data_IF_467449443716
#
_entry.id   IF_467449443716
#
_cell.length_a   1.000
_cell.length_b   1.000
_cell.length_c   1.000
_cell.angle_alpha   90.00
_cell.angle_beta   90.00
_cell.angle_gamma   90.00
#
_symmetry.space_group_name_H-M   'P 1'
#
loop_
_entity.id
_entity.type
_entity.pdbx_description
1 polymer ?
#
# COMPACT_ATOMS: atom_id res chain seq x y z
N UNK A 1 28.42 -1.45 -1.08
CA UNK A 1 27.88 -2.90 -2.20
C UNK A 1 27.42 -3.75 -1.06
N UNK A 2 25.91 -4.23 -1.41
CA UNK A 2 25.16 -5.15 -0.90
C UNK A 2 26.19 -6.48 -1.38
N UNK A 3 26.24 -7.82 -0.54
CA UNK A 3 27.13 -8.84 -0.56
C UNK A 3 25.84 -9.78 -1.01
N UNK A 4 25.99 -10.80 -1.64
CA UNK A 4 24.89 -11.70 -2.69
C UNK A 4 24.26 -12.03 -1.75
N UNK A 5 24.33 -12.25 -0.32
CA UNK A 5 23.43 -13.04 0.82
C UNK A 5 22.29 -11.56 1.03
N UNK A 6 22.86 -10.27 0.99
CA UNK A 6 22.03 -9.35 1.34
C UNK A 6 21.00 -8.77 -0.14
N UNK A 7 21.67 -9.30 -1.05
CA UNK A 7 20.82 -9.16 -2.83
C UNK A 7 19.80 -9.94 -2.66
N UNK A 8 20.13 -11.61 -2.23
CA UNK A 8 19.05 -12.70 -2.16
C UNK A 8 18.34 -11.97 -1.26
N UNK A 9 18.48 -11.77 0.30
CA UNK A 9 17.26 -11.34 1.11
C UNK A 9 16.25 -10.30 0.74
N UNK A 10 17.17 -9.39 0.21
CA UNK A 10 16.33 -8.24 -0.35
C UNK A 10 14.96 -8.92 -1.44
N UNK A 11 15.39 -9.42 -2.81
CA UNK A 11 14.79 -10.07 -3.48
C UNK A 11 13.82 -11.15 -2.71
N UNK A 12 14.04 -11.70 -1.90
CA UNK A 12 12.93 -12.76 -1.02
C UNK A 12 11.66 -11.37 -0.14
N UNK A 13 12.58 -10.68 -0.01
CA UNK A 13 11.30 -9.19 0.91
C UNK A 13 10.99 -8.84 -0.55
N UNK A 14 11.17 -8.79 -1.52
CA UNK A 14 10.23 -7.79 -2.63
C UNK A 14 9.34 -8.72 -2.75
N UNK A 15 9.86 -10.26 -3.20
CA UNK A 15 8.68 -10.74 -3.47
C UNK A 15 7.27 -11.50 -2.79
N UNK A 16 7.62 -11.04 -1.30
CA UNK A 16 6.40 -11.22 -0.14
C UNK A 16 5.98 -9.98 -0.13
N UNK A 17 6.75 -8.35 -0.52
CA UNK A 17 5.37 -7.14 -0.53
C UNK A 17 4.94 -7.22 -2.05
N UNK A 18 5.01 -7.90 -3.02
CA UNK A 18 4.62 -7.87 -4.21
C UNK A 18 3.26 -8.91 -3.95
N UNK A 19 2.89 -9.82 -3.61
CA UNK A 19 2.37 -10.67 -3.29
C UNK A 19 1.09 -9.71 -2.16
N UNK A 20 1.53 -9.13 -0.90
CA UNK A 20 0.29 -7.88 -0.83
C UNK A 20 -0.10 -6.78 -1.29
N UNK A 21 1.15 -6.41 -2.50
CA UNK A 21 0.69 -5.70 -3.46
C UNK A 21 -0.20 -5.80 -4.54
N UNK A 22 0.01 -7.26 -4.93
CA UNK A 22 -1.05 -7.77 -6.14
C UNK A 22 -2.61 -8.01 -5.51
N UNK A 23 -2.23 -8.30 -4.01
CA UNK A 23 -3.47 -8.48 -2.90
C UNK A 23 -4.59 -7.13 -2.71
N UNK A 24 -3.85 -6.06 -2.71
CA UNK A 24 -4.49 -5.02 -2.33
C UNK A 24 -4.71 -4.16 -3.71
N UNK A 25 -4.19 -4.44 -5.07
CA UNK A 25 -4.35 -3.88 -6.27
C UNK A 25 -5.87 -4.56 -6.89
N UNK A 26 -5.84 -5.99 -7.17
CA UNK A 26 -6.83 -6.74 -6.92
C UNK A 26 -8.46 -6.45 -6.01
N UNK A 27 -8.20 -6.41 -4.73
CA UNK A 27 -9.22 -6.06 -4.20
C UNK A 27 -9.79 -4.56 -4.57
N UNK A 28 -8.79 -3.72 -4.35
CA UNK A 28 -9.41 -2.09 -5.04
C UNK A 28 -9.96 -1.94 -6.28
N UNK A 29 -9.38 -3.14 -7.27
CA UNK A 29 -10.09 -2.56 -8.08
C UNK A 29 -11.41 -3.61 -8.50
N UNK A 30 -11.71 -4.72 -7.76
CA UNK A 30 -13.07 -5.60 -7.88
C UNK A 30 -13.71 -4.63 -7.07
N UNK A 31 -13.51 -4.28 -5.99
CA UNK A 31 -14.58 -3.28 -4.95
C UNK A 31 -15.00 -2.13 -5.81
N UNK A 32 -14.08 -1.11 -6.42
CA UNK A 32 -14.58 0.04 -6.92
C UNK A 32 -15.45 -0.36 -8.00
N UNK A 33 -15.08 -1.36 -9.11
CA UNK A 33 -15.74 -1.67 -10.46
C UNK A 33 -17.29 -2.16 -9.83
N UNK A 34 -17.22 -2.98 -8.83
CA UNK A 34 -18.94 -3.74 -8.49
C UNK A 34 -19.22 -2.67 -7.65
N UNK A 35 -19.08 -1.47 -7.20
CA UNK A 35 -19.71 -0.76 -6.26
C UNK A 35 -19.68 -1.07 -4.54
N UNK A 36 -19.36 -2.22 -4.79
CA UNK A 36 -19.53 -3.22 -2.89
C UNK A 36 -18.74 -2.48 -1.54
N UNK A 37 -17.96 -1.76 -2.29
CA UNK A 37 -17.17 -0.92 -1.43
C UNK A 37 -16.84 0.42 -1.40
N UNK A 38 -16.69 1.40 -0.74
CA UNK A 38 -16.48 2.46 -0.83
C UNK A 38 -15.06 2.57 -0.15
N UNK A 39 -13.97 3.70 -1.29
CA UNK A 39 -12.35 3.47 -0.96
C UNK A 39 -12.44 4.74 -0.65
N UNK A 40 -11.38 5.57 0.25
CA UNK A 40 -10.69 6.18 0.58
C UNK A 40 -9.43 6.52 0.29
N UNK A 41 -8.49 7.24 0.53
CA UNK A 41 -6.92 7.37 1.00
C UNK A 41 -6.38 6.37 2.33
N UNK A 42 -7.17 7.10 3.29
CA UNK A 42 -7.09 6.35 4.49
C UNK A 42 -7.28 4.84 4.39
N UNK A 43 -7.96 4.28 3.79
CA UNK A 43 -8.78 3.02 3.67
C UNK A 43 -7.55 1.74 2.75
N UNK A 44 -7.01 2.85 1.46
CA UNK A 44 -5.82 2.11 0.85
C UNK A 44 -5.20 1.86 2.15
N UNK A 45 -4.54 2.75 2.66
CA UNK A 45 -3.53 2.87 3.97
C UNK A 45 -3.33 1.89 4.73
N UNK A 46 -4.50 1.68 5.23
CA UNK A 46 -4.75 0.35 6.20
C UNK A 46 -4.36 -0.93 5.55
N UNK A 47 -5.67 -0.81 4.48
CA UNK A 47 -5.47 -2.02 4.28
C UNK A 47 -4.59 -2.90 3.58
N UNK A 48 -3.55 -1.66 3.01
CA UNK A 48 -1.90 -2.29 2.28
C UNK A 48 -1.05 -2.48 3.16
N UNK A 49 -1.14 -1.72 4.56
CA UNK A 49 -0.36 -2.02 5.63
C UNK A 49 -0.89 -3.17 6.52
N UNK A 50 -2.12 -3.67 6.42
CA UNK A 50 -3.05 -5.19 6.97
C UNK A 50 -2.15 -6.17 6.24
N UNK A 51 -1.87 -6.51 4.70
CA UNK A 51 -1.75 -7.12 3.78
C UNK A 51 -0.64 -7.63 3.85
N UNK A 52 0.64 -6.16 4.28
CA UNK A 52 1.99 -6.14 4.56
C UNK A 52 2.34 -7.11 5.94
N UNK A 53 1.57 -6.42 6.76
CA UNK A 53 1.76 -7.08 8.45
C UNK A 53 1.60 -8.85 8.45
N UNK A 54 0.81 -9.33 7.46
CA UNK A 54 0.41 -10.69 7.01
C UNK A 54 1.39 -11.20 6.32
N UNK A 55 2.62 -10.88 5.78
CA UNK A 55 3.79 -11.87 5.14
C UNK A 55 4.64 -12.11 5.66
N UNK A 56 5.24 -13.38 5.91
CA UNK A 56 6.52 -13.32 7.07
C UNK A 56 7.51 -12.61 6.89
N UNK A 57 7.97 -12.56 7.83
CA UNK A 57 9.40 -11.98 8.64
C UNK A 57 8.92 -10.22 8.05
N UNK A 58 8.13 -9.58 8.04
CA UNK A 58 7.48 -8.41 8.21
C UNK A 58 7.64 -7.72 9.16
N UNK A 59 8.52 -6.33 9.22
CA UNK A 59 8.80 -5.66 10.69
C UNK A 59 8.27 -4.15 10.88
N UNK A 60 7.17 -4.33 10.25
CA UNK A 60 6.53 -3.16 10.10
C UNK A 60 6.61 -2.51 9.39
N UNK A 61 6.24 -1.08 9.07
CA UNK A 61 6.26 0.04 7.54
C UNK A 61 7.54 0.34 7.32
N UNK A 62 8.31 0.44 6.70
CA UNK A 62 9.47 1.18 6.79
C UNK A 62 9.12 2.85 6.39
N UNK A 63 8.34 3.26 6.16
CA UNK A 63 7.44 4.63 6.29
C UNK A 63 6.39 4.99 5.76
N UNK A 64 5.66 6.07 6.57
CA UNK A 64 3.89 5.50 6.63
C UNK A 64 3.45 5.80 5.00
N UNK A 65 2.37 4.96 4.48
CA UNK A 65 2.18 5.03 3.46
C UNK A 65 1.56 5.93 2.87
N UNK A 66 2.03 6.39 1.42
CA UNK A 66 1.16 7.96 0.62
C UNK A 66 0.41 7.04 -0.36
N UNK A 67 -1.00 7.65 0.26
CA UNK A 67 -2.08 7.76 -0.59
C UNK A 67 -2.68 8.65 -1.22
N UNK A 68 -2.15 9.16 -2.03
CA UNK A 68 -2.88 10.28 -2.91
C UNK A 68 -3.97 10.39 -3.60
N UNK A 69 -4.92 10.95 -4.06
CA UNK A 69 -6.31 10.46 -5.39
C UNK A 69 -6.54 11.88 -5.30
N UNK A 70 -6.54 12.02 -7.34
CA UNK A 70 -6.75 13.49 -7.61
C UNK A 70 -5.37 14.31 -7.25
N UNK A 71 -6.14 15.80 -6.73
CA UNK A 71 -4.90 17.07 -6.51
C UNK A 71 -4.15 16.27 -5.38
N UNK A 72 -4.40 15.46 -4.63
CA UNK A 72 -3.46 14.95 -3.34
C UNK A 72 -2.46 14.03 -4.07
N UNK A 73 -2.46 13.36 -5.22
CA UNK A 73 -1.49 12.50 -6.08
C UNK A 73 -0.52 13.94 -6.33
N UNK A 74 -1.00 15.34 -6.60
CA UNK A 74 0.52 15.97 -6.93
C UNK A 74 1.81 16.74 -5.99
N UNK A 75 1.12 15.59 -4.97
CA UNK A 75 1.99 16.55 -3.37
C UNK A 75 3.05 15.78 -2.73
N UNK A 76 4.27 15.35 -3.48
CA UNK A 76 5.30 14.20 -2.94
C UNK A 76 5.06 14.05 -1.44
N UNK A 77 5.14 14.67 -0.80
CA UNK A 77 4.71 14.65 0.41
C UNK A 77 3.47 15.05 1.43
N UNK A 78 2.75 13.83 0.88
CA UNK A 78 1.09 14.21 1.53
C UNK A 78 0.94 12.59 2.41
N UNK A 79 0.39 13.39 3.34
CA UNK A 79 -0.29 12.64 4.41
C UNK A 79 -1.30 12.96 4.83
N UNK A 80 -2.42 11.52 4.10
CA UNK A 80 -3.85 11.74 4.52
C UNK A 80 -4.39 11.56 5.91
N UNK A 81 -4.86 12.47 6.27
CA UNK A 81 -5.82 12.53 7.72
C UNK A 81 -7.12 12.70 7.47
N UNK A 82 -8.17 12.88 8.39
CA UNK A 82 -8.95 12.94 8.76
C UNK A 82 -9.97 13.70 7.95
N UNK A 83 -9.19 15.27 7.89
CA UNK A 83 -9.45 16.12 6.98
C UNK A 83 -9.05 16.26 5.63
N UNK A 84 -8.17 15.90 5.58
CA UNK A 84 -7.58 15.95 3.94
C UNK A 84 -8.07 14.69 3.01
N UNK A 85 -8.59 13.20 3.85
CA UNK A 85 -8.92 12.53 2.97
C UNK A 85 -9.88 12.63 1.86
N UNK A 86 -9.69 11.48 0.81
CA UNK A 86 -10.61 11.72 -0.51
C UNK A 86 -11.23 10.43 -0.66
N UNK A 87 -12.27 10.36 -0.73
CA UNK A 87 -13.02 9.27 -1.94
C UNK A 87 -12.43 8.91 -3.22
N UNK A 88 -11.98 7.86 -3.68
CA UNK A 88 -11.87 7.66 -4.88
C UNK A 88 -13.13 7.07 -6.03
N UNK A 89 -13.35 8.58 -6.61
CA UNK A 89 -14.65 8.32 -6.99
C UNK A 89 -14.33 9.01 -8.62
#
# INVERSE_FOLDING_TARGET
MKNDVEAAGMRDAHIRDAVALCQMLHRLDEDVESGRQEWDELRVISSLANLRRAQPLNHGLSFPTIAGFGPNSALPHYESNNVTNRVLN
#
